data_IF_067739713607
#
_entry.id   IF_067739713607
#
_cell.length_a   1.000
_cell.length_b   1.000
_cell.length_c   1.000
_cell.angle_alpha   90.00
_cell.angle_beta   90.00
_cell.angle_gamma   90.00
#
_symmetry.space_group_name_H-M   'P 1'
#
loop_
_entity.id
_entity.type
_entity.pdbx_description
1 polymer ?
#
# COMPACT_ATOMS: atom_id res chain seq x y z
N UNK A 1 3.77 33.47 -5.36
CA UNK A 1 3.06 32.03 -4.52
C UNK A 1 4.58 31.06 -4.37
N UNK A 2 4.65 30.06 -3.48
CA UNK A 2 6.29 30.05 -3.17
C UNK A 2 5.75 28.41 -3.80
N UNK A 3 6.38 28.31 -4.83
CA UNK A 3 6.25 26.81 -5.81
C UNK A 3 7.02 25.42 -4.65
N UNK A 4 7.80 25.54 -4.00
CA UNK A 4 7.96 24.82 -2.53
C UNK A 4 7.04 24.33 -1.37
N UNK A 5 5.76 25.20 -1.39
CA UNK A 5 5.22 25.53 -0.55
C UNK A 5 3.82 23.95 -1.24
N UNK A 6 4.31 24.82 -2.47
CA UNK A 6 2.93 23.98 -3.73
C UNK A 6 3.27 22.17 -3.47
N UNK A 7 4.44 21.83 -3.73
CA UNK A 7 4.88 20.83 -3.98
C UNK A 7 5.63 19.79 -2.25
N UNK A 8 5.32 20.29 -1.07
CA UNK A 8 5.10 19.71 0.05
C UNK A 8 3.66 19.64 0.50
N UNK A 9 2.86 20.43 0.27
CA UNK A 9 1.19 20.32 0.17
C UNK A 9 0.92 19.01 -0.63
N UNK A 10 1.28 18.77 -2.02
CA UNK A 10 0.67 17.92 -2.87
C UNK A 10 1.75 16.55 -2.50
N UNK A 11 3.13 16.74 -2.10
CA UNK A 11 3.70 14.82 -1.43
C UNK A 11 2.49 14.18 0.20
N UNK A 12 2.20 15.82 0.63
CA UNK A 12 1.55 15.40 1.77
C UNK A 12 0.11 14.41 1.78
N UNK A 13 -0.45 15.08 0.46
CA UNK A 13 -1.96 14.95 -0.14
C UNK A 13 -1.99 13.50 -0.65
N UNK A 14 -0.30 13.22 -1.12
CA UNK A 14 0.05 12.19 -1.93
C UNK A 14 -0.35 10.69 -0.23
N UNK A 15 0.95 11.56 0.23
CA UNK A 15 0.94 10.19 1.35
C UNK A 15 -0.66 10.09 2.06
N UNK A 16 -1.16 11.03 2.62
CA UNK A 16 -2.23 10.92 3.03
C UNK A 16 -3.32 9.83 2.37
N UNK A 17 -3.30 10.07 0.87
CA UNK A 17 -4.14 9.12 -0.05
C UNK A 17 -3.43 8.34 0.19
N UNK A 18 -2.50 7.40 0.28
CA UNK A 18 -1.72 6.39 0.15
C UNK A 18 -1.86 5.17 1.57
N UNK A 19 -2.27 5.93 2.77
CA UNK A 19 -2.14 6.16 3.94
C UNK A 19 -3.74 5.12 3.68
N UNK A 20 -4.56 5.77 3.36
CA UNK A 20 -5.84 5.61 3.16
C UNK A 20 -6.12 4.05 2.83
N UNK A 21 -5.00 4.23 1.63
CA UNK A 21 -5.25 3.20 0.18
C UNK A 21 -4.51 1.74 0.80
N UNK A 22 -3.76 2.37 1.92
CA UNK A 22 -3.01 1.17 2.41
C UNK A 22 -3.47 0.54 3.67
N UNK A 23 -4.84 1.51 4.45
CA UNK A 23 -6.33 0.31 5.23
C UNK A 23 -7.17 -0.22 4.77
N UNK A 24 -7.41 0.09 3.15
CA UNK A 24 -8.30 -0.62 2.22
C UNK A 24 -7.63 -2.05 2.24
N UNK A 25 -6.85 -1.77 1.63
CA UNK A 25 -5.20 -3.01 1.53
C UNK A 25 -5.59 -4.02 2.39
N UNK A 26 -5.32 -3.56 3.32
CA UNK A 26 -5.27 -4.13 4.83
C UNK A 26 -6.52 -4.85 5.50
N UNK A 27 -7.73 -4.13 5.43
CA UNK A 27 -9.02 -4.78 5.73
C UNK A 27 -9.14 -6.22 4.59
N UNK A 28 -9.05 -5.46 3.22
CA UNK A 28 -9.21 -6.65 2.25
C UNK A 28 -8.17 -8.15 2.31
N UNK A 29 -7.17 -7.68 2.95
CA UNK A 29 -6.05 -9.01 2.80
C UNK A 29 -6.58 -10.09 4.22
N UNK A 30 -6.81 -9.02 5.32
CA UNK A 30 -7.90 -9.72 6.76
C UNK A 30 -9.06 -10.39 5.57
N UNK A 31 -10.00 -9.94 5.08
CA UNK A 31 -11.15 -10.59 4.83
C UNK A 31 -10.44 -11.50 3.79
N UNK A 32 -9.82 -11.41 2.92
CA UNK A 32 -9.05 -12.69 2.05
C UNK A 32 -8.79 -13.86 2.64
N UNK A 33 -7.65 -13.34 3.75
CA UNK A 33 -7.18 -14.79 4.75
C UNK A 33 -8.56 -15.56 5.77
N UNK A 34 -9.36 -14.74 6.56
CA UNK A 34 -11.09 -15.23 6.66
C UNK A 34 -11.46 -16.02 5.71
N UNK A 35 -11.41 -15.75 4.53
CA UNK A 35 -12.21 -16.53 3.56
C UNK A 35 -11.58 -17.96 3.08
N UNK A 36 -10.14 -17.76 3.04
CA UNK A 36 -9.39 -18.67 2.46
C UNK A 36 -9.77 -19.47 4.18
N UNK A 37 -9.60 -19.30 5.07
CA UNK A 37 -9.77 -20.04 6.21
C UNK A 37 -10.75 -20.63 6.64
N UNK A 38 -11.92 -20.25 5.85
CA UNK A 38 -13.45 -20.99 6.10
C UNK A 38 -13.98 -21.85 4.77
N UNK A 39 -13.24 -21.46 3.65
CA UNK A 39 -13.87 -22.18 2.76
C UNK A 39 -12.63 -23.77 2.48
N UNK A 40 -13.65 -24.68 2.23
CA UNK A 40 -13.11 -26.00 1.79
C UNK A 40 -13.01 -26.50 -0.17
N UNK A 41 -13.55 -25.06 -0.70
CA UNK A 41 -13.38 -25.79 -2.45
C UNK A 41 -12.21 -25.53 -2.82
N UNK A 42 -11.48 -26.18 -3.51
CA UNK A 42 -10.17 -26.05 -3.85
C UNK A 42 -10.48 -24.79 -4.79
N UNK A 43 -11.11 -24.00 -5.89
CA UNK A 43 -11.33 -23.49 -6.91
C UNK A 43 -11.22 -22.44 -5.79
N UNK A 44 -12.01 -22.13 -4.64
CA UNK A 44 -12.72 -21.02 -4.34
C UNK A 44 -10.84 -20.78 -3.61
N UNK A 45 -10.34 -21.43 -3.03
CA UNK A 45 -9.08 -21.52 -2.06
C UNK A 45 -7.93 -20.87 -3.27
N UNK A 46 -7.87 -21.27 -4.35
CA UNK A 46 -7.14 -20.88 -5.29
C UNK A 46 -7.20 -19.62 -6.02
N UNK A 47 -8.60 -18.90 -6.14
CA UNK A 47 -9.25 -17.85 -6.17
C UNK A 47 -8.72 -16.78 -4.71
N UNK A 48 -8.59 -17.37 -3.57
CA UNK A 48 -7.92 -16.69 -2.49
C UNK A 48 -6.61 -16.25 -2.66
N UNK A 49 -6.21 -17.37 -3.07
CA UNK A 49 -4.30 -17.36 -3.22
C UNK A 49 -3.82 -15.95 -3.73
N UNK A 50 -4.93 -16.22 -5.32
CA UNK A 50 -4.76 -15.40 -6.42
C UNK A 50 -4.87 -13.74 -5.74
N UNK A 51 -5.68 -13.48 -4.90
CA UNK A 51 -6.17 -12.47 -4.21
C UNK A 51 -5.81 -11.69 -3.34
N UNK A 52 -4.63 -12.85 -2.42
CA UNK A 52 -3.52 -12.37 -1.05
C UNK A 52 -2.62 -11.92 -1.95
N UNK A 53 -2.19 -12.56 -2.91
CA UNK A 53 -0.88 -12.09 -3.60
C UNK A 53 -1.02 -10.79 -4.29
N UNK A 54 -2.03 -10.45 -5.06
CA UNK A 54 -2.27 -9.58 -5.53
C UNK A 54 -2.10 -8.20 -4.66
N UNK A 55 -2.75 -8.35 -3.13
CA UNK A 55 -3.24 -7.57 -2.12
C UNK A 55 -1.93 -6.84 -1.53
N UNK A 56 -0.70 -7.97 -1.53
CA UNK A 56 0.22 -8.02 -1.11
C UNK A 56 1.49 -7.35 -1.98
N UNK A 57 1.14 -7.44 -3.19
CA UNK A 57 2.06 -6.36 -4.18
C UNK A 57 1.43 -5.05 -4.39
N UNK A 58 0.62 -5.22 -4.09
CA UNK A 58 -0.20 -3.94 -3.74
C UNK A 58 0.13 -3.01 -2.56
N UNK A 59 0.30 -4.06 -1.52
CA UNK A 59 0.73 -3.01 0.07
C UNK A 59 2.15 -3.16 -0.33
N UNK A 60 2.85 -3.83 -0.94
CA UNK A 60 4.30 -3.10 -1.42
C UNK A 60 4.59 -2.52 -1.80
N UNK A 61 4.06 -2.36 -2.84
CA UNK A 61 3.92 -1.11 -3.94
C UNK A 61 3.64 0.29 -3.07
N UNK A 62 2.36 0.45 -2.45
CA UNK A 62 2.46 1.71 -1.57
C UNK A 62 3.01 1.99 -0.68
N UNK A 63 3.22 0.89 0.21
CA UNK A 63 4.82 1.47 0.89
C UNK A 63 5.77 1.58 0.44
N UNK A 64 6.54 1.06 -0.55
CA UNK A 64 7.35 1.93 -1.38
C UNK A 64 7.66 3.39 -2.01
N UNK A 65 5.91 3.78 -2.13
CA UNK A 65 6.03 4.95 -2.52
C UNK A 65 5.93 5.89 -1.43
N UNK A 66 5.36 5.40 -0.16
CA UNK A 66 5.03 6.15 0.72
C UNK A 66 6.50 6.35 1.60
N UNK A 67 7.27 5.51 1.43
CA UNK A 67 9.02 5.33 1.88
C UNK A 67 9.01 6.51 1.17
N UNK A 68 9.47 6.77 -0.40
CA UNK A 68 9.93 7.58 -1.04
C UNK A 68 9.49 8.88 -0.97
N UNK A 69 8.43 9.03 -0.19
CA UNK A 69 7.66 10.70 0.00
C UNK A 69 8.43 11.11 1.37
N UNK A 70 8.65 9.83 2.18
CA UNK A 70 9.21 10.15 3.82
C UNK A 70 10.61 10.58 3.61
N UNK A 71 11.22 9.71 2.78
CA UNK A 71 13.01 10.20 3.63
C UNK A 71 13.10 11.48 2.66
N UNK A 72 13.97 11.93 3.44
CA UNK A 72 14.46 12.91 2.69
C UNK A 72 15.51 12.87 1.95
N UNK A 73 15.84 13.61 0.65
CA UNK A 73 16.90 13.78 0.01
C UNK A 73 18.27 13.56 0.05
N UNK A 74 18.87 14.12 1.76
CA UNK A 74 20.10 13.86 2.01
C UNK A 74 20.31 12.82 2.20
N UNK A 75 19.85 11.94 3.05
CA UNK A 75 19.41 10.23 2.95
C UNK A 75 20.30 9.49 1.93
N UNK A 76 19.69 9.73 0.93
CA UNK A 76 20.45 9.13 -0.38
C UNK A 76 21.83 9.18 -0.92
N UNK A 77 22.05 10.89 -0.45
CA UNK A 77 23.17 11.72 -1.05
C UNK A 77 24.27 10.79 0.02
N UNK A 78 23.89 10.08 1.58
CA UNK A 78 24.83 9.85 2.29
C UNK A 78 25.49 8.71 2.46
N UNK A 79 24.69 8.34 1.51
CA UNK A 79 25.29 6.35 0.60
C UNK A 79 26.44 6.83 -0.01
#
# INVERSE_FOLDING_TARGET
>A
MNRRNTGRKRDGERLQSDRARLECVSSALTQAYCTFNSVSDPVIMDACIFEINALCARRNSLLRDMRALEQPPSSAAAL
#
